data_IF_577305607891
#
_entry.id   IF_577305607891
#
_cell.length_a   1.000
_cell.length_b   1.000
_cell.length_c   1.000
_cell.angle_alpha   90.00
_cell.angle_beta   90.00
_cell.angle_gamma   90.00
#
_symmetry.space_group_name_H-M   'P 1'
#
loop_
_entity.id
_entity.type
_entity.pdbx_description
1 polymer ?
#
# COMPACT_ATOMS: atom_id res chain seq x y z
N UNK A 1 -25.73 -13.88 7.35
CA UNK A 1 -24.60 -13.05 6.42
C UNK A 1 -24.25 -13.86 4.80
N UNK A 2 -24.81 -13.38 4.40
CA UNK A 2 -25.12 -13.58 2.44
C UNK A 2 -23.56 -12.51 1.78
N UNK A 3 -22.64 -13.67 1.31
CA UNK A 3 -21.70 -12.67 0.55
C UNK A 3 -21.56 -11.57 -0.22
N UNK A 4 -22.76 -11.40 -0.05
CA UNK A 4 -23.18 -10.07 -1.12
C UNK A 4 -23.00 -8.40 -0.81
N UNK A 5 -22.51 -8.17 0.84
CA UNK A 5 -21.89 -7.01 1.05
C UNK A 5 -20.71 -7.41 2.06
N UNK A 6 -19.66 -7.32 1.37
CA UNK A 6 -18.05 -6.87 1.62
C UNK A 6 -18.38 -5.52 2.00
N UNK A 7 -18.44 -4.62 2.96
CA UNK A 7 -17.97 -3.88 3.78
C UNK A 7 -17.23 -2.42 2.80
N UNK A 8 -16.77 -2.99 1.84
CA UNK A 8 -15.61 -2.05 0.90
C UNK A 8 -16.58 -2.21 -0.65
N UNK A 9 -17.48 -2.33 -0.75
CA UNK A 9 -17.64 -2.58 -2.39
C UNK A 9 -18.20 -1.43 -2.43
N UNK A 10 -17.44 -0.69 -3.72
CA UNK A 10 -17.11 0.67 -3.91
C UNK A 10 -17.55 0.77 -5.26
N UNK A 11 -18.96 0.85 -5.59
CA UNK A 11 -19.24 0.62 -7.03
C UNK A 11 -18.92 1.84 -8.05
N UNK A 12 -18.88 3.10 -7.06
CA UNK A 12 -18.59 4.43 -7.71
C UNK A 12 -17.29 4.50 -8.22
N UNK A 13 -16.22 3.58 -7.41
CA UNK A 13 -14.91 3.71 -7.97
C UNK A 13 -14.73 3.06 -9.09
N UNK A 14 -15.35 1.54 -8.72
CA UNK A 14 -15.63 1.01 -10.37
C UNK A 14 -15.99 1.63 -11.68
N UNK A 15 -16.56 2.19 -11.28
CA UNK A 15 -17.21 3.01 -12.69
C UNK A 15 -16.65 3.78 -13.02
N UNK A 16 -15.57 4.64 -11.73
CA UNK A 16 -14.56 5.91 -12.51
C UNK A 16 -13.63 5.01 -13.08
N UNK A 17 -12.91 3.78 -13.02
CA UNK A 17 -12.08 3.05 -13.33
C UNK A 17 -12.44 2.41 -14.77
N UNK A 18 -13.23 1.57 -15.00
CA UNK A 18 -14.23 1.73 -16.15
C UNK A 18 -13.73 3.11 -17.28
N UNK A 19 -14.66 4.16 -16.55
CA UNK A 19 -14.57 5.25 -17.12
C UNK A 19 -13.28 6.07 -18.09
N UNK A 20 -12.46 5.68 -16.83
CA UNK A 20 -11.16 6.44 -17.19
C UNK A 20 -9.85 5.53 -18.27
N UNK A 21 -10.47 3.98 -18.42
CA UNK A 21 -9.75 3.34 -18.90
C UNK A 21 -8.94 3.40 -20.31
N UNK A 22 -9.75 4.09 -21.57
CA UNK A 22 -9.17 4.24 -22.54
C UNK A 22 -8.33 5.56 -22.56
N UNK A 23 -8.70 6.54 -21.56
CA UNK A 23 -7.54 7.47 -21.32
C UNK A 23 -6.59 7.14 -21.00
N UNK A 24 -6.99 6.31 -19.78
CA UNK A 24 -4.93 6.03 -19.11
C UNK A 24 -4.43 5.30 -20.14
N UNK A 25 -4.99 4.61 -20.91
CA UNK A 25 -4.38 3.49 -21.52
C UNK A 25 -3.75 4.39 -22.85
N UNK A 26 -4.10 5.19 -23.40
CA UNK A 26 -3.67 6.12 -23.92
C UNK A 26 -1.86 7.63 -23.53
N UNK A 27 -2.20 7.75 -22.32
CA UNK A 27 -2.09 8.95 -21.56
C UNK A 27 -1.31 8.56 -20.04
N UNK A 28 -1.62 8.03 -19.92
CA UNK A 28 -0.83 7.11 -18.29
C UNK A 28 -2.19 7.47 -17.12
N UNK A 29 -1.79 7.41 -15.84
CA UNK A 29 -3.00 7.67 -15.17
C UNK A 29 -1.91 8.37 -14.05
N UNK A 30 -2.49 9.51 -13.44
CA UNK A 30 -1.95 10.49 -12.63
C UNK A 30 -2.80 10.31 -11.29
N UNK A 31 -2.18 9.80 -10.29
CA UNK A 31 -3.13 9.93 -8.83
C UNK A 31 -2.38 10.62 -8.08
N UNK A 32 -3.04 10.85 -6.34
CA UNK A 32 -1.86 10.86 -5.67
C UNK A 32 -2.66 9.93 -4.82
N UNK A 33 -1.35 9.16 -3.97
CA UNK A 33 -1.27 8.02 -2.86
C UNK A 33 -0.89 8.64 -1.18
N UNK A 34 -1.34 8.34 -0.47
CA UNK A 34 -0.96 8.65 1.12
C UNK A 34 -0.50 7.34 1.38
N UNK A 35 0.80 7.35 1.53
CA UNK A 35 2.01 6.16 2.71
C UNK A 35 2.10 6.34 3.62
N UNK A 36 1.49 5.43 4.61
CA UNK A 36 2.05 5.47 5.94
C UNK A 36 3.27 5.50 6.17
N UNK A 37 3.30 5.84 7.44
CA UNK A 37 4.80 6.66 8.02
C UNK A 37 6.74 5.41 7.71
N UNK A 38 5.82 4.18 8.02
CA UNK A 38 6.97 3.14 7.57
C UNK A 38 7.28 3.07 6.08
N UNK A 39 6.19 3.43 5.29
CA UNK A 39 6.47 3.04 4.14
C UNK A 39 6.76 4.17 3.21
N UNK A 40 6.59 5.56 3.71
CA UNK A 40 7.17 6.86 3.68
C UNK A 40 8.92 6.94 3.74
N UNK A 41 9.26 6.46 5.07
CA UNK A 41 10.17 6.62 5.36
C UNK A 41 11.08 5.27 4.46
N UNK A 42 11.04 4.36 4.46
CA UNK A 42 11.80 3.43 3.54
C UNK A 42 11.71 3.66 1.94
N UNK A 43 10.81 4.46 1.24
CA UNK A 43 10.95 5.19 0.35
C UNK A 43 11.94 6.23 -0.29
N UNK A 44 11.86 7.55 0.80
CA UNK A 44 12.50 8.06 0.99
C UNK A 44 14.37 7.69 1.39
N UNK A 45 14.32 7.00 1.97
CA UNK A 45 15.58 6.10 2.27
C UNK A 45 16.10 5.02 0.98
N UNK A 46 15.06 5.34 0.01
CA UNK A 46 15.99 4.33 -1.26
C UNK A 46 16.19 5.58 -2.42
N UNK A 47 15.30 6.76 -2.01
CA UNK A 47 15.77 7.91 -2.86
C UNK A 47 17.28 8.56 -2.54
N UNK A 48 17.29 8.94 -0.93
CA UNK A 48 18.74 9.11 -0.59
C UNK A 48 19.79 8.41 -0.71
N UNK A 49 19.39 6.95 -1.00
CA UNK A 49 20.77 6.06 -1.49
C UNK A 49 20.89 5.83 -2.79
N UNK A 50 20.60 7.03 -3.54
CA UNK A 50 20.69 7.13 -4.95
C UNK A 50 19.89 5.93 -5.79
N UNK A 51 19.10 4.94 -5.22
CA UNK A 51 18.58 3.95 -5.80
C UNK A 51 17.62 4.15 -6.78
N UNK A 52 16.74 5.22 -6.68
CA UNK A 52 15.61 5.93 -7.55
C UNK A 52 16.02 7.86 -7.21
N UNK A 53 15.73 8.29 -8.32
CA UNK A 53 15.87 9.79 -8.46
C UNK A 53 14.73 10.43 -7.58
N UNK A 54 13.24 9.90 -8.00
CA UNK A 54 12.39 10.22 -6.65
C UNK A 54 11.30 8.99 -6.30
N UNK A 55 10.28 9.67 -6.00
CA UNK A 55 9.32 8.77 -5.10
C UNK A 55 8.41 7.88 -6.54
N UNK A 56 8.09 8.99 -7.27
CA UNK A 56 7.28 8.41 -8.72
C UNK A 56 8.32 7.42 -9.14
N UNK A 57 9.51 7.60 -9.69
CA UNK A 57 10.11 6.46 -9.71
C UNK A 57 10.01 5.00 -9.09
N UNK A 58 10.36 5.48 -8.06
CA UNK A 58 10.16 3.99 -7.02
C UNK A 58 8.77 3.68 -7.50
N UNK A 59 8.34 4.25 -7.13
CA UNK A 59 6.39 3.91 -7.24
C UNK A 59 5.78 3.40 -8.86
N UNK A 60 6.67 3.58 -9.47
CA UNK A 60 6.52 3.01 -11.26
C UNK A 60 7.18 1.69 -11.37
N UNK A 61 8.66 1.58 -10.70
CA UNK A 61 9.08 0.31 -10.62
C UNK A 61 8.32 -0.83 -9.13
N UNK A 62 7.87 -0.43 -8.76
CA UNK A 62 7.10 -1.37 -7.96
C UNK A 62 5.71 -2.03 -8.51
N UNK A 63 4.73 -0.94 -9.20
CA UNK A 63 3.77 -1.58 -9.72
C UNK A 63 4.32 -2.01 -10.93
N UNK A 64 5.14 -1.88 -11.91
CA UNK A 64 5.97 -2.82 -12.57
C UNK A 64 6.38 -4.21 -11.80
N UNK A 65 7.07 -4.18 -11.21
CA UNK A 65 7.19 -5.54 -10.33
C UNK A 65 5.73 -6.52 -10.13
N UNK A 66 5.11 -5.41 -9.70
CA UNK A 66 3.82 -6.46 -9.58
C UNK A 66 3.29 -6.78 -10.01
N UNK A 67 3.13 -6.08 -11.45
CA UNK A 67 2.39 -6.80 -12.92
C UNK A 67 3.07 -8.04 -13.10
N UNK A 68 4.60 -7.91 -12.73
CA UNK A 68 5.91 -9.29 -13.67
C UNK A 68 5.62 -10.13 -12.36
N UNK A 69 5.06 -10.05 -11.52
CA UNK A 69 4.99 -10.76 -10.44
C UNK A 69 3.41 -11.44 -10.20
N UNK A 70 2.38 -11.36 -11.17
CA UNK A 70 1.23 -11.43 -11.40
C UNK A 70 1.14 -13.13 -12.10
N UNK A 71 2.07 -13.17 -13.22
CA UNK A 71 2.04 -14.88 -13.57
C UNK A 71 2.69 -16.01 -12.56
N UNK A 72 3.60 -15.24 -11.60
CA UNK A 72 4.43 -16.55 -10.76
C UNK A 72 3.67 -16.50 -9.32
N UNK A 73 2.74 -17.16 -9.45
CA UNK A 73 1.59 -17.32 -8.22
C UNK A 73 2.19 -18.19 -7.43
N UNK A 74 3.02 -19.16 -7.51
CA UNK A 74 4.04 -19.99 -6.82
C UNK A 74 4.88 -19.05 -5.72
N UNK A 75 5.64 -18.06 -6.50
CA UNK A 75 6.39 -17.08 -5.34
C UNK A 75 5.58 -16.10 -4.87
N UNK A 76 4.56 -15.76 -5.41
CA UNK A 76 3.51 -15.11 -4.30
C UNK A 76 2.92 -15.72 -3.26
N UNK A 77 2.85 -17.27 -3.71
CA UNK A 77 2.56 -18.23 -2.56
C UNK A 77 3.46 -18.51 -1.60
N UNK A 78 4.52 -18.94 -1.83
CA UNK A 78 5.77 -18.62 -1.28
C UNK A 78 6.35 -17.28 -0.50
N UNK A 79 6.61 -16.26 -0.84
CA UNK A 79 6.45 -15.02 -0.38
C UNK A 79 5.45 -14.89 0.93
N UNK A 80 4.22 -14.82 0.75
CA UNK A 80 3.52 -15.03 1.37
C UNK A 80 3.16 -15.59 3.09
N UNK A 81 3.46 -17.58 2.43
CA UNK A 81 3.94 -18.58 3.53
C UNK A 81 5.01 -17.96 4.40
N UNK A 82 6.29 -17.38 4.11
CA UNK A 82 7.20 -17.06 4.96
C UNK A 82 6.63 -16.02 5.33
N UNK A 83 6.12 -14.67 5.08
CA UNK A 83 5.59 -13.66 5.85
C UNK A 83 4.71 -13.91 7.19
N UNK A 84 4.22 -15.27 6.55
CA UNK A 84 3.06 -15.77 8.23
C UNK A 84 3.73 -16.69 8.84
N UNK A 85 4.55 -17.27 8.19
CA UNK A 85 5.98 -17.88 8.95
C UNK A 85 6.24 -17.36 10.18
N UNK A 86 7.01 -16.25 9.35
CA UNK A 86 7.65 -15.78 10.67
C UNK A 86 6.77 -14.44 11.30
N UNK A 87 5.63 -14.59 11.24
CA UNK A 87 4.29 -14.11 12.48
C UNK A 87 3.77 -15.22 13.50
N UNK A 88 3.77 -16.43 12.85
CA UNK A 88 3.78 -17.29 13.80
C UNK A 88 5.08 -17.94 14.86
N UNK A 89 5.96 -17.32 14.44
CA UNK A 89 7.72 -17.64 14.84
C UNK A 89 8.10 -16.55 15.83
N UNK A 90 7.10 -15.57 16.12
CA UNK A 90 7.30 -14.30 16.49
C UNK A 90 7.46 -14.77 18.08
N UNK A 91 8.15 -14.28 18.99
CA UNK A 91 8.24 -15.15 20.16
C UNK A 91 7.32 -14.12 20.98
N UNK A 92 6.77 -12.77 20.61
CA UNK A 92 6.21 -12.19 21.27
C UNK A 92 4.86 -12.56 22.18
N UNK A 93 4.50 -12.22 23.15
CA UNK A 93 2.91 -12.87 23.63
C UNK A 93 1.80 -12.14 22.41
N UNK A 94 1.03 -13.06 22.23
CA UNK A 94 -0.12 -12.20 21.82
C UNK A 94 -0.96 -11.21 22.90
N UNK A 95 -1.69 -10.73 21.82
CA UNK A 95 -2.41 -9.49 22.38
C UNK A 95 -4.27 -10.22 22.46
N UNK A 96 -4.72 -10.28 23.67
CA UNK A 96 -5.85 -10.31 23.96
C UNK A 96 -7.02 -9.52 22.94
N UNK A 97 -8.07 -9.76 22.41
CA UNK A 97 -8.64 -8.93 21.39
C UNK A 97 -9.09 -7.83 21.75
N UNK A 98 -10.03 -7.91 23.43
CA UNK A 98 -10.17 -6.38 23.71
C UNK A 98 -9.69 -5.66 24.10
N UNK A 99 -7.80 -5.47 24.04
CA UNK A 99 -6.89 -4.74 24.40
C UNK A 99 -6.37 -4.56 22.86
N UNK A 100 -6.56 -5.42 22.01
CA UNK A 100 -6.34 -4.88 20.29
C UNK A 100 -7.25 -3.54 20.11
N UNK A 101 -8.72 -3.76 20.69
CA UNK A 101 -9.57 -3.11 19.70
C UNK A 101 -9.50 -1.89 20.56
N UNK A 102 -9.21 -1.53 22.46
CA UNK A 102 -9.00 -0.88 22.77
C UNK A 102 -7.70 0.05 22.38
N UNK A 103 -6.88 -0.53 21.75
CA UNK A 103 -5.20 0.36 21.57
C UNK A 103 -5.64 0.81 19.68
N UNK A 104 -6.28 0.02 19.24
CA UNK A 104 -6.85 0.62 17.88
C UNK A 104 -7.98 2.03 17.84
N UNK A 105 -8.70 1.80 18.84
CA UNK A 105 -9.65 2.89 19.24
C UNK A 105 -9.42 4.19 19.93
N UNK A 106 -7.88 3.74 20.72
CA UNK A 106 -7.15 5.25 20.95
C UNK A 106 -6.23 5.73 19.27
N UNK A 107 -5.72 5.25 19.32
CA UNK A 107 -4.88 5.26 17.91
C UNK A 107 -5.44 5.98 16.68
N UNK A 108 -6.99 5.49 16.38
CA UNK A 108 -7.95 6.40 15.60
C UNK A 108 -8.63 7.72 15.87
N UNK A 109 -8.68 7.91 17.61
CA UNK A 109 -9.10 9.07 18.21
C UNK A 109 -8.21 10.15 18.01
N UNK A 110 -6.73 9.75 18.27
CA UNK A 110 -5.69 10.79 17.83
C UNK A 110 -5.74 11.67 16.64
N UNK A 111 -5.66 12.85 16.64
CA UNK A 111 -4.78 13.38 15.31
C UNK A 111 -3.96 13.18 14.86
N UNK A 112 -4.00 12.76 13.71
CA UNK A 112 -2.82 12.19 12.30
C UNK A 112 -2.18 13.58 12.25
N UNK A 113 -0.74 13.59 12.46
CA UNK A 113 0.26 14.46 11.96
C UNK A 113 0.30 14.81 10.48
N UNK A 114 0.26 16.11 10.18
CA UNK A 114 0.30 16.25 8.74
C UNK A 114 1.33 15.54 8.23
N UNK A 115 1.15 15.31 6.68
CA UNK A 115 1.81 14.01 6.08
C UNK A 115 2.78 15.21 5.47
N UNK A 116 3.88 14.71 5.21
CA UNK A 116 4.87 14.86 4.39
C UNK A 116 4.56 15.32 3.04
N UNK A 117 4.79 16.31 2.46
CA UNK A 117 4.41 16.28 0.61
C UNK A 117 6.25 16.61 -0.43
N UNK A 118 6.06 15.47 -1.07
CA UNK A 118 7.05 15.40 -2.02
C UNK A 118 7.03 16.74 -2.92
N UNK A 119 7.84 17.96 -3.40
CA UNK A 119 7.90 18.71 -4.08
C UNK A 119 8.95 18.56 -5.00
N UNK A 120 8.33 18.66 -6.50
CA UNK A 120 9.32 18.39 -7.53
C UNK A 120 10.52 19.18 -7.87
N UNK A 121 11.45 19.14 -7.84
CA UNK A 121 12.84 20.40 -8.05
C UNK A 121 12.52 20.74 -9.04
N UNK A 122 12.32 21.74 -9.77
CA UNK A 122 12.61 22.29 -11.20
C UNK A 122 14.29 22.00 -11.47
N UNK A 123 14.74 20.79 -12.33
CA UNK A 123 16.03 20.99 -13.01
C UNK A 123 16.40 22.05 -13.55
#
# INVERSE_FOLDING_TARGET
MTDDELPDDNPAERAQAKALREQARAGGLRFEAYLPGSMADWLLAQVERGRFADPSEAVFLIVQNFIEMEPHRDLQDELLRRILQARIDDPRPGIPHDEACARIDRLLAEPRPDPARWEKIAR
#
